data_IF_855114137852
#
_entry.id   IF_855114137852
#
_cell.length_a   1.000
_cell.length_b   1.000
_cell.length_c   1.000
_cell.angle_alpha   90.00
_cell.angle_beta   90.00
_cell.angle_gamma   90.00
#
_symmetry.space_group_name_H-M   'P 1'
#
loop_
_entity.id
_entity.type
_entity.pdbx_description
1 polymer ?
#
# COMPACT_ATOMS: atom_id res chain seq x y z
N UNK A 1 7.96 11.27 -1.45
CA UNK A 1 7.14 11.19 -2.67
C UNK A 1 6.96 12.20 -3.28
N UNK A 2 6.98 13.67 -2.91
CA UNK A 2 7.18 14.76 -3.32
C UNK A 2 7.54 15.20 -4.31
N UNK A 3 9.50 14.76 -3.86
CA UNK A 3 10.42 15.35 -3.77
C UNK A 3 10.88 14.82 -5.56
N UNK A 4 10.72 13.22 -5.59
CA UNK A 4 11.02 12.47 -6.59
C UNK A 4 9.20 12.76 -7.43
N UNK A 5 8.52 13.07 -7.14
CA UNK A 5 6.98 12.84 -7.87
C UNK A 5 6.79 11.47 -8.17
N UNK A 6 6.53 10.72 -6.73
CA UNK A 6 6.35 9.24 -7.24
C UNK A 6 4.80 9.34 -6.37
N UNK A 7 4.08 8.82 -7.02
CA UNK A 7 2.64 8.24 -6.34
C UNK A 7 2.73 6.88 -5.77
N UNK A 8 3.16 6.18 -6.02
CA UNK A 8 2.98 4.60 -5.49
C UNK A 8 4.82 3.64 -5.41
N UNK A 9 5.30 3.58 -4.37
CA UNK A 9 6.24 2.77 -3.58
C UNK A 9 6.00 1.17 -3.02
N UNK A 10 6.65 0.09 -3.65
CA UNK A 10 7.11 -0.88 -3.46
C UNK A 10 7.95 -2.15 -2.71
N UNK A 11 8.22 -2.43 -1.67
CA UNK A 11 9.37 -3.10 -1.46
C UNK A 11 9.11 -4.48 -0.56
N UNK A 12 9.88 -5.49 -0.85
CA UNK A 12 9.35 -6.39 -0.31
C UNK A 12 10.40 -6.56 1.59
N UNK A 13 9.84 -7.56 2.34
CA UNK A 13 10.33 -7.68 3.40
C UNK A 13 11.80 -8.07 3.40
N UNK A 14 12.07 -8.90 2.68
CA UNK A 14 13.08 -10.18 2.55
C UNK A 14 14.80 -9.15 1.85
N UNK A 15 14.11 -7.96 1.43
CA UNK A 15 15.08 -6.79 0.52
C UNK A 15 15.69 -6.11 1.83
N UNK A 16 15.67 -4.44 1.34
CA UNK A 16 15.94 -3.54 2.57
C UNK A 16 16.18 -3.62 3.81
N UNK A 17 14.59 -4.20 4.20
CA UNK A 17 13.83 -4.66 5.74
C UNK A 17 14.85 -5.94 6.47
N UNK A 18 15.49 -6.57 5.89
CA UNK A 18 16.14 -7.63 6.30
C UNK A 18 14.91 -8.35 7.13
N UNK A 19 13.75 -8.54 6.83
CA UNK A 19 12.87 -9.01 7.48
C UNK A 19 12.61 -10.80 6.52
N UNK A 20 11.92 -11.85 7.33
CA UNK A 20 11.46 -12.57 6.52
C UNK A 20 10.97 -12.90 5.34
N UNK A 21 10.64 -13.03 4.32
CA UNK A 21 9.92 -13.17 3.35
C UNK A 21 8.40 -13.50 3.25
N UNK A 22 7.69 -12.60 2.55
CA UNK A 22 5.70 -12.89 3.51
C UNK A 22 5.36 -11.44 3.63
N UNK A 23 6.04 -10.72 3.27
CA UNK A 23 5.33 -8.95 3.22
C UNK A 23 5.32 -8.14 2.02
N UNK A 24 4.69 -7.42 1.43
CA UNK A 24 4.85 -6.69 0.86
C UNK A 24 4.58 -5.13 1.67
N UNK A 25 4.97 -4.30 1.35
CA UNK A 25 5.42 -2.55 2.35
C UNK A 25 4.99 -1.90 1.33
N UNK A 26 3.78 -1.44 1.37
CA UNK A 26 3.50 -0.09 0.62
C UNK A 26 3.21 1.16 1.06
N UNK A 27 3.53 1.84 0.10
CA UNK A 27 3.55 3.57 0.45
C UNK A 27 2.56 4.00 -0.79
N UNK A 28 1.63 5.18 -0.91
CA UNK A 28 1.37 5.82 -2.05
C UNK A 28 0.74 7.23 -1.25
N UNK A 29 0.94 7.87 -2.55
CA UNK A 29 0.76 9.32 -2.32
C UNK A 29 -0.92 10.08 -1.72
N UNK A 30 -0.61 11.11 -1.02
CA UNK A 30 -1.98 10.99 -1.45
C UNK A 30 -3.03 11.34 -2.68
N UNK A 31 -2.80 11.80 -2.87
CA UNK A 31 -2.92 11.79 -4.67
C UNK A 31 -3.51 10.55 -5.05
N UNK A 32 -2.58 9.39 -5.50
CA UNK A 32 -3.07 8.14 -5.35
C UNK A 32 -4.36 7.20 -4.48
N UNK A 33 -3.91 7.86 -3.16
CA UNK A 33 -5.17 7.52 -2.44
C UNK A 33 -6.21 8.10 -2.87
N UNK A 34 -6.58 9.34 -3.23
CA UNK A 34 -8.13 9.83 -3.67
C UNK A 34 -8.27 9.07 -4.98
N UNK A 35 -7.58 8.68 -5.65
CA UNK A 35 -8.14 7.88 -7.08
C UNK A 35 -9.01 6.74 -7.02
N UNK A 36 -8.15 6.33 -5.73
CA UNK A 36 -9.10 5.06 -5.23
C UNK A 36 -10.25 5.21 -5.42
N UNK A 37 -10.66 6.29 -5.05
CA UNK A 37 -12.23 6.13 -4.52
C UNK A 37 -13.05 6.38 -6.20
N UNK A 38 -12.50 6.90 -6.97
CA UNK A 38 -13.07 6.17 -8.24
C UNK A 38 -13.04 5.88 -9.02
N UNK A 39 -11.53 4.94 -8.72
CA UNK A 39 -10.99 3.40 -9.40
C UNK A 39 -12.08 2.14 -9.76
N UNK A 40 -12.44 2.04 -11.01
CA UNK A 40 -13.57 1.30 -11.12
C UNK A 40 -13.21 -0.42 -11.20
N UNK A 41 -11.93 -0.39 -11.25
CA UNK A 41 -11.12 -2.26 -11.58
C UNK A 41 -11.85 -2.95 -10.69
N UNK A 42 -12.16 -4.13 -10.58
CA UNK A 42 -12.54 -5.12 -9.43
C UNK A 42 -11.78 -5.22 -9.05
N UNK A 43 -11.50 -5.60 -7.15
CA UNK A 43 -10.56 -5.47 -6.40
C UNK A 43 -10.98 -6.24 -5.04
N UNK A 44 -10.45 -7.13 -4.37
CA UNK A 44 -11.04 -7.48 -3.28
C UNK A 44 -9.60 -7.52 -2.10
N UNK A 45 -8.36 -8.52 -1.69
CA UNK A 45 -8.03 -8.76 -1.48
C UNK A 45 -6.53 -7.76 -0.89
N UNK A 46 -6.45 -7.21 -2.02
CA UNK A 46 -5.52 -5.58 -2.21
C UNK A 46 -6.06 -4.38 -2.30
N UNK A 47 -7.47 -4.55 -2.13
CA UNK A 47 -7.90 -3.09 -1.83
C UNK A 47 -7.40 -2.54 -1.01
N UNK A 48 -7.30 -1.08 -1.19
CA UNK A 48 -6.25 -0.34 -0.43
C UNK A 48 -7.24 0.15 0.67
N UNK A 49 -8.64 0.78 0.45
CA UNK A 49 -8.94 0.97 1.54
C UNK A 49 -9.51 0.08 2.22
N UNK A 50 -9.69 -1.10 2.11
CA UNK A 50 -9.62 -2.26 3.16
C UNK A 50 -8.38 -2.18 4.03
N UNK A 51 -7.20 -2.49 3.42
CA UNK A 51 -6.29 -2.83 3.90
C UNK A 51 -5.86 -1.41 4.99
N UNK A 52 -6.74 -0.23 4.46
CA UNK A 52 -5.87 1.20 5.58
C UNK A 52 -6.78 1.42 6.28
N UNK A 53 -8.18 0.44 6.39
CA UNK A 53 -8.91 0.10 7.59
C UNK A 53 -8.56 -0.88 8.66
N UNK A 54 -8.16 -1.97 7.91
CA UNK A 54 -7.22 -2.99 8.72
C UNK A 54 -6.18 -2.85 9.49
N UNK A 55 -5.60 -1.96 8.89
CA UNK A 55 -4.07 -1.60 9.06
C UNK A 55 -4.32 -0.94 10.45
N UNK A 56 -5.16 0.45 10.56
CA UNK A 56 -5.22 1.01 11.44
C UNK A 56 -5.85 0.55 12.93
N UNK A 57 -6.66 -0.54 12.62
CA UNK A 57 -6.68 -1.54 13.97
C UNK A 57 -5.24 -2.87 14.18
N UNK A 58 -4.32 -1.92 13.64
CA UNK A 58 -3.22 -3.04 13.95
C UNK A 58 -3.11 -4.55 13.21
N UNK A 59 -3.84 -4.51 12.56
CA UNK A 59 -4.11 -5.58 11.52
C UNK A 59 -3.54 -6.17 10.40
N UNK A 60 -2.07 -7.08 10.07
CA UNK A 60 -1.95 -6.89 8.92
C UNK A 60 -2.35 -8.35 8.30
N UNK A 61 -3.01 -8.42 7.63
CA UNK A 61 -2.82 -10.13 6.77
C UNK A 61 -1.69 -10.88 6.33
#
# INVERSE_FOLDING_TARGET
MDEWGVDGAISGSQKGFMLPAGLAILAFSQKALALTETATFPRCFLDLKDQMAQNALGYTP
#
